data_IF_557453122024
#
_entry.id   IF_557453122024
#
_cell.length_a   1.000
_cell.length_b   1.000
_cell.length_c   1.000
_cell.angle_alpha   90.00
_cell.angle_beta   90.00
_cell.angle_gamma   90.00
#
_symmetry.space_group_name_H-M   'P 1'
#
loop_
_entity.id
_entity.type
_entity.pdbx_description
1 polymer ?
#
# COMPACT_ATOMS: atom_id res chain seq x y z
N UNK A 1 -15.79 -0.91 -4.57
CA UNK A 1 -16.13 -2.74 -3.73
C UNK A 1 -16.70 -1.95 -2.64
N UNK A 2 -15.03 -1.49 -2.11
CA UNK A 2 -15.44 -1.44 -0.35
C UNK A 2 -16.73 -0.93 0.49
N UNK A 3 -17.07 -0.13 -0.11
CA UNK A 3 -18.38 0.17 0.13
C UNK A 3 -19.56 -0.21 0.17
N UNK A 4 -19.49 -1.04 -0.71
CA UNK A 4 -20.77 -2.17 -0.88
C UNK A 4 -20.18 -3.67 -0.02
N UNK A 5 -19.20 -4.00 0.31
CA UNK A 5 -18.85 -4.92 0.82
C UNK A 5 -19.06 -4.34 2.54
N UNK A 6 -18.74 -3.47 2.83
CA UNK A 6 -19.14 -2.82 3.90
C UNK A 6 -20.73 -3.00 4.74
N UNK A 7 -21.57 -2.43 3.44
CA UNK A 7 -22.71 -2.82 3.54
C UNK A 7 -23.31 -3.99 3.83
N UNK A 8 -22.85 -5.10 3.16
CA UNK A 8 -22.95 -6.88 3.23
C UNK A 8 -22.49 -7.18 4.55
N UNK A 9 -21.20 -6.94 4.87
CA UNK A 9 -20.51 -7.27 6.46
C UNK A 9 -21.40 -6.81 7.36
N UNK A 10 -22.22 -5.09 7.20
CA UNK A 10 -22.37 -4.57 8.26
C UNK A 10 -21.12 -3.78 8.99
N UNK A 11 -19.99 -3.11 8.47
CA UNK A 11 -18.70 -3.42 9.16
C UNK A 11 -18.55 -1.72 8.74
N UNK A 12 -18.04 -1.05 9.65
CA UNK A 12 -17.12 0.10 9.34
C UNK A 12 -16.06 0.39 8.49
N UNK A 13 -16.13 1.00 7.86
CA UNK A 13 -14.87 1.85 6.70
C UNK A 13 -13.85 2.46 7.64
N UNK A 14 -12.63 2.72 7.25
CA UNK A 14 -11.63 3.48 7.91
C UNK A 14 -10.71 3.67 6.83
N UNK A 15 -10.26 5.05 6.17
CA UNK A 15 -9.15 5.44 5.45
C UNK A 15 -8.45 5.85 6.52
N UNK A 16 -7.17 5.03 6.97
CA UNK A 16 -6.00 5.75 7.81
C UNK A 16 -4.89 6.52 6.35
N UNK A 17 -4.56 7.44 6.44
CA UNK A 17 -3.67 8.10 5.65
C UNK A 17 -1.96 7.27 5.98
N UNK A 18 -1.17 7.56 5.06
CA UNK A 18 0.31 6.92 5.54
C UNK A 18 0.72 8.31 5.54
N UNK A 19 1.52 8.29 6.82
CA UNK A 19 2.45 9.10 7.32
C UNK A 19 3.75 9.40 5.83
N UNK A 20 3.75 10.66 6.32
CA UNK A 20 4.37 11.58 4.98
C UNK A 20 3.66 12.16 4.11
N UNK A 21 2.23 11.65 3.97
CA UNK A 21 1.48 12.03 2.82
C UNK A 21 0.36 12.73 3.43
N UNK A 22 -0.23 13.46 2.07
CA UNK A 22 -1.25 14.44 2.29
C UNK A 22 -1.29 15.59 3.93
N UNK A 23 -2.16 15.28 4.59
CA UNK A 23 -1.94 15.62 6.19
C UNK A 23 -1.12 15.24 7.46
N UNK A 24 -0.81 14.05 6.71
CA UNK A 24 -0.25 13.24 8.03
C UNK A 24 1.43 13.48 7.85
N UNK A 25 1.82 14.68 8.11
CA UNK A 25 3.27 14.73 8.10
C UNK A 25 3.62 14.91 10.00
N UNK A 26 4.73 14.00 9.90
CA UNK A 26 4.97 13.81 11.24
C UNK A 26 5.67 15.41 11.95
N UNK A 27 6.51 15.93 10.92
CA UNK A 27 7.24 17.34 11.02
C UNK A 27 6.68 18.60 10.65
N UNK A 28 5.22 18.46 10.04
CA UNK A 28 4.81 19.31 9.55
C UNK A 28 5.61 19.78 8.37
N UNK A 29 5.63 20.82 7.62
CA UNK A 29 6.32 21.03 6.33
C UNK A 29 7.76 21.10 6.27
N UNK A 30 8.41 20.76 7.76
CA UNK A 30 10.15 20.44 7.82
C UNK A 30 10.16 18.50 7.46
N UNK A 31 9.19 17.93 7.31
CA UNK A 31 8.72 16.25 6.88
C UNK A 31 9.91 16.08 5.72
N UNK A 32 10.46 16.67 5.10
CA UNK A 32 11.07 16.64 4.19
C UNK A 32 12.63 17.20 3.82
N UNK A 33 12.76 18.50 5.19
CA UNK A 33 14.09 18.81 4.92
C UNK A 33 15.28 18.16 5.06
N UNK A 34 15.33 17.14 5.98
CA UNK A 34 16.45 16.69 5.66
C UNK A 34 16.63 14.86 6.37
N UNK A 35 17.22 14.73 6.16
CA UNK A 35 17.65 12.94 6.54
C UNK A 35 16.89 12.48 8.08
N UNK A 36 17.01 13.64 8.85
CA UNK A 36 16.51 13.44 10.34
C UNK A 36 15.15 12.92 10.27
N UNK A 37 14.57 14.25 9.38
CA UNK A 37 13.27 14.56 9.33
C UNK A 37 12.45 13.00 8.40
N UNK A 38 13.20 13.26 7.49
CA UNK A 38 12.58 11.63 6.61
C UNK A 38 12.86 10.84 6.50
N UNK A 39 13.69 10.37 7.35
CA UNK A 39 14.13 8.58 7.88
C UNK A 39 13.10 8.21 8.11
N UNK A 40 11.72 8.22 9.10
CA UNK A 40 11.20 7.90 9.57
C UNK A 40 9.95 7.39 8.37
N UNK A 41 9.88 7.86 7.24
CA UNK A 41 9.24 7.33 5.84
C UNK A 41 9.93 6.04 5.40
N UNK A 42 9.22 4.88 6.58
CA UNK A 42 9.87 3.50 6.11
C UNK A 42 8.13 2.55 5.67
N UNK A 43 8.06 1.65 5.52
CA UNK A 43 6.95 1.07 5.20
C UNK A 43 6.64 0.23 7.09
N UNK A 44 7.82 0.00 7.91
CA UNK A 44 7.86 -0.59 9.36
C UNK A 44 6.97 0.44 9.98
N UNK A 45 7.29 1.49 9.71
CA UNK A 45 6.70 2.43 10.68
C UNK A 45 5.26 2.95 10.25
N UNK A 46 5.05 2.41 9.52
CA UNK A 46 3.50 2.96 8.48
C UNK A 46 2.88 1.77 9.17
N UNK A 47 3.40 0.48 8.98
CA UNK A 47 2.18 -0.86 9.75
C UNK A 47 2.19 -0.55 10.88
N UNK A 48 3.42 0.44 11.68
CA UNK A 48 3.08 0.35 13.04
C UNK A 48 2.27 1.16 13.31
N UNK A 49 2.02 2.62 12.93
CA UNK A 49 0.69 3.38 12.77
C UNK A 49 -0.64 2.61 12.74
N UNK A 50 -0.39 2.51 11.58
CA UNK A 50 -2.02 1.23 11.56
C UNK A 50 -2.25 0.21 12.53
N UNK A 51 -1.48 -0.42 13.14
CA UNK A 51 -1.43 -1.08 13.83
C UNK A 51 -2.07 -0.27 15.45
N UNK A 52 -1.51 0.69 15.69
CA UNK A 52 -1.58 2.04 16.84
C UNK A 52 -3.11 2.28 16.82
N UNK A 53 -3.54 3.02 15.49
CA UNK A 53 -5.02 3.53 15.05
C UNK A 53 -5.94 2.37 15.79
N UNK A 54 -5.57 1.40 15.19
CA UNK A 54 -6.67 0.18 15.30
C UNK A 54 -6.73 -0.24 16.98
N UNK A 55 -6.21 -0.49 17.38
CA UNK A 55 -5.64 -0.44 19.15
C UNK A 55 -6.40 0.75 19.28
N UNK A 56 -6.32 2.06 18.95
CA UNK A 56 -6.94 3.32 19.44
C UNK A 56 -8.32 3.00 19.17
N UNK A 57 -8.86 3.08 18.23
CA UNK A 57 -10.22 2.79 17.58
C UNK A 57 -11.03 1.62 18.58
N UNK A 58 -10.34 0.84 18.62
CA UNK A 58 -10.74 -0.54 19.28
C UNK A 58 -10.95 -0.47 21.04
N UNK A 59 -10.13 0.35 21.43
CA UNK A 59 -9.85 0.87 22.93
C UNK A 59 -10.99 2.09 22.82
N UNK A 60 -11.02 2.96 22.53
CA UNK A 60 -12.34 4.13 22.58
C UNK A 60 -13.61 3.68 21.85
N UNK A 61 -13.70 2.83 21.29
CA UNK A 61 -15.22 2.67 20.73
C UNK A 61 -15.83 1.07 21.11
N UNK A 62 -16.44 0.78 22.18
CA UNK A 62 -16.73 -0.23 22.26
C UNK A 62 -17.27 -0.95 21.52
N UNK A 63 -18.01 -0.65 20.91
CA UNK A 63 -18.62 -0.98 19.58
C UNK A 63 -17.01 -1.97 18.91
N UNK A 64 -16.23 -1.47 18.68
CA UNK A 64 -15.19 -2.22 17.63
C UNK A 64 -14.39 -2.88 18.64
N UNK A 65 -14.81 -2.86 20.10
CA UNK A 65 -13.59 -3.66 20.71
C UNK A 65 -13.63 -5.28 20.58
N UNK A 66 -14.54 -5.92 20.04
CA UNK A 66 -14.59 -7.22 19.71
C UNK A 66 -14.09 -7.19 18.00
N UNK A 67 -14.24 -6.47 17.43
CA UNK A 67 -14.68 -6.57 15.67
C UNK A 67 -13.60 -6.98 15.33
N UNK A 68 -13.91 -8.00 13.93
CA UNK A 68 -12.46 -8.29 13.64
C UNK A 68 -11.99 -7.17 12.27
N UNK A 69 -10.89 -7.78 12.15
CA UNK A 69 -10.20 -6.04 11.19
C UNK A 69 -9.88 -7.22 9.72
N UNK A 70 -9.96 -6.22 8.88
CA UNK A 70 -9.63 -6.88 7.48
C UNK A 70 -9.23 -5.10 6.55
N UNK A 71 -7.55 -5.88 6.33
CA UNK A 71 -6.78 -4.59 5.88
C UNK A 71 -7.34 -4.65 4.36
N UNK A 72 -7.32 -3.64 3.56
CA UNK A 72 -7.07 -3.63 2.30
C UNK A 72 -6.73 -2.48 1.28
N UNK A 73 -6.08 -2.88 0.53
CA UNK A 73 -5.05 -1.89 -0.27
C UNK A 73 -4.69 -2.46 -2.06
N UNK A 74 -4.46 -1.22 -2.67
CA UNK A 74 -3.92 -1.47 -3.92
C UNK A 74 -2.58 -1.35 -3.84
N UNK A 75 -1.69 -1.63 -5.32
CA UNK A 75 -0.47 -1.88 -5.42
C UNK A 75 0.08 -1.21 -3.98
N UNK A 76 1.22 -0.39 -3.93
CA UNK A 76 1.66 -0.33 -2.58
C UNK A 76 1.25 -0.10 -1.23
N UNK A 77 -0.15 0.22 -1.44
CA UNK A 77 -1.29 -0.10 -0.10
C UNK A 77 -2.00 -1.75 -0.08
N UNK A 78 -1.67 -2.22 -1.01
CA UNK A 78 -1.61 -3.51 -1.19
C UNK A 78 -0.49 -4.34 -0.54
N UNK A 79 0.83 -4.05 -1.28
CA UNK A 79 1.76 -4.09 -0.53
C UNK A 79 1.54 -4.23 1.14
N UNK A 80 1.55 -2.98 1.78
CA UNK A 80 1.26 -2.95 3.00
C UNK A 80 -0.30 -3.72 3.55
N UNK A 81 -0.74 -3.61 2.93
CA UNK A 81 -2.51 -4.81 3.08
C UNK A 81 -1.54 -6.58 3.64
N UNK A 82 -0.62 -6.78 2.13
CA UNK A 82 -0.24 -7.96 2.57
C UNK A 82 0.62 -8.27 3.92
N UNK A 83 1.58 -7.25 4.40
CA UNK A 83 2.79 -6.86 4.87
C UNK A 83 2.09 -7.04 6.76
N UNK A 84 1.29 -5.81 6.87
CA UNK A 84 0.37 -6.13 8.01
C UNK A 84 -0.24 -7.26 8.71
N UNK A 85 -0.61 -8.07 7.25
CA UNK A 85 -1.41 -9.75 7.84
C UNK A 85 -0.30 -10.62 8.13
N UNK A 86 0.95 -10.41 7.61
CA UNK A 86 2.04 -11.05 7.95
C UNK A 86 2.93 -10.79 9.29
N UNK A 87 3.46 -9.92 9.52
CA UNK A 87 3.89 -9.15 10.71
C UNK A 87 2.79 -9.16 12.10
N UNK A 88 1.80 -9.00 11.73
CA UNK A 88 0.75 -8.63 12.67
C UNK A 88 -0.49 -9.07 12.75
N UNK A 89 -0.38 -10.99 12.79
CA UNK A 89 -1.35 -11.34 12.38
C UNK A 89 -2.48 -11.40 13.75
N UNK A 90 -1.68 -11.35 14.69
CA UNK A 90 -2.63 -11.86 16.03
C UNK A 90 -2.55 -10.52 16.92
N UNK A 91 -2.53 -9.02 16.56
CA UNK A 91 -2.56 -8.05 17.33
C UNK A 91 -3.39 -7.87 18.63
N UNK A 92 -3.14 -8.35 19.35
CA UNK A 92 -3.58 -8.46 20.93
C UNK A 92 -4.54 -7.33 20.94
N UNK A 93 -5.70 -6.72 21.61
CA UNK A 93 -6.27 -5.98 21.90
C UNK A 93 -5.72 -6.16 23.51
N UNK A 94 -5.15 -6.11 24.14
CA UNK A 94 -4.36 -5.67 25.24
C UNK A 94 -4.00 -3.99 25.74
N UNK A 95 -4.60 -3.48 26.17
CA UNK A 95 -4.74 -2.35 26.80
C UNK A 95 -5.05 -2.56 28.30
N UNK A 96 -4.27 -2.40 29.27
CA UNK A 96 -4.44 -2.66 30.82
C UNK A 96 -4.73 -1.17 30.88
N UNK A 97 -6.18 -0.59 31.11
CA UNK A 97 -6.08 0.45 32.49
C UNK A 97 -7.82 -0.46 32.47
N UNK A 98 -7.70 -0.90 33.89
CA UNK A 98 -8.45 -1.49 35.13
C UNK A 98 -9.64 -2.61 35.02
N UNK A 99 -8.96 -3.63 33.95
CA UNK A 99 -10.11 -4.78 33.75
C UNK A 99 -8.82 -5.91 33.44
N UNK A 100 -8.00 -6.99 34.13
CA UNK A 100 -7.23 -8.12 34.27
C UNK A 100 -7.90 -9.06 33.33
N UNK A 101 -9.20 -8.87 32.36
CA UNK A 101 -9.93 -9.97 32.01
C UNK A 101 -10.06 -10.11 30.68
N UNK A 102 -9.33 -9.42 29.64
CA UNK A 102 -10.30 -9.92 28.36
C UNK A 102 -8.94 -9.65 27.62
N UNK A 103 -7.75 -10.89 27.31
CA UNK A 103 -7.53 -11.38 25.77
C UNK A 103 -8.79 -11.42 24.56
N UNK A 104 -8.65 -10.23 24.19
CA UNK A 104 -9.16 -10.13 22.83
C UNK A 104 -8.46 -10.33 21.31
N UNK A 105 -8.27 -11.69 21.30
CA UNK A 105 -7.50 -11.89 19.88
C UNK A 105 -7.70 -11.03 18.46
N UNK A 106 -7.91 -9.70 17.87
CA UNK A 106 -8.30 -9.43 16.82
C UNK A 106 -7.38 -10.54 15.93
N UNK A 107 -8.54 -11.11 14.76
CA UNK A 107 -7.93 -11.89 13.44
C UNK A 107 -8.05 -10.57 12.63
N UNK A 108 -6.56 -10.45 11.84
CA UNK A 108 -6.86 -9.56 11.11
C UNK A 108 -6.62 -10.37 9.28
N UNK A 109 -7.86 -10.41 8.92
CA UNK A 109 -7.61 -10.60 7.14
C UNK A 109 -7.02 -9.17 6.53
N UNK A 110 -6.78 -9.87 5.13
CA UNK A 110 -5.62 -8.50 4.08
C UNK A 110 -6.61 -9.08 3.03
N UNK A 111 -7.06 -8.46 2.19
CA UNK A 111 -7.12 -7.87 0.62
C UNK A 111 -5.83 -6.98 -0.04
N UNK A 112 -5.35 -7.83 -0.53
CA UNK A 112 -4.57 -7.02 -1.44
C UNK A 112 -4.49 -7.33 -3.24
N UNK A 113 -4.55 -5.88 -3.53
CA UNK A 113 -4.86 -5.96 -5.16
C UNK A 113 -3.65 -5.66 -5.54
N UNK A 114 -3.17 -5.68 -6.92
CA UNK A 114 -2.50 -5.25 -8.48
C UNK A 114 -0.70 -5.24 -7.14
N UNK A 115 -0.96 -6.10 -5.44
CA UNK A 115 0.72 -5.62 -4.78
C UNK A 115 1.67 -6.54 -5.76
N UNK A 116 2.62 -5.21 -5.90
CA UNK A 116 4.22 -6.28 -6.55
C UNK A 116 4.97 -6.24 -5.85
N UNK A 117 4.27 -7.84 -5.15
CA UNK A 117 5.34 -8.14 -3.21
C UNK A 117 6.25 -8.98 -4.09
N UNK A 118 6.25 -9.28 -5.40
CA UNK A 118 7.71 -9.98 -6.18
C UNK A 118 8.52 -8.76 -6.90
N UNK A 119 7.92 -7.93 -6.88
CA UNK A 119 8.75 -6.73 -7.67
C UNK A 119 9.95 -6.36 -7.03
N UNK A 120 10.86 -6.76 -6.40
CA UNK A 120 12.16 -6.53 -5.62
C UNK A 120 13.01 -7.18 -6.47
N UNK A 121 13.86 -6.50 -5.86
CA UNK A 121 15.47 -6.48 -6.93
C UNK A 121 16.07 -7.97 -6.39
N UNK A 122 16.33 -9.06 -7.58
CA UNK A 122 16.53 -11.10 -7.29
C UNK A 122 15.05 -11.58 -7.04
N UNK A 123 14.00 -10.96 -7.15
CA UNK A 123 12.72 -11.96 -6.82
C UNK A 123 11.97 -12.60 -8.01
N UNK A 124 11.91 -10.95 -9.07
CA UNK A 124 11.65 -11.30 -10.52
C UNK A 124 12.37 -10.85 -11.45
N UNK A 125 12.00 -11.41 -13.04
CA UNK A 125 12.67 -10.54 -14.14
C UNK A 125 12.51 -9.24 -13.70
N UNK A 126 13.78 -8.32 -13.84
CA UNK A 126 13.48 -7.25 -14.13
C UNK A 126 12.73 -6.43 -15.22
N UNK A 127 12.68 -7.09 -16.40
CA UNK A 127 12.07 -6.96 -17.65
C UNK A 127 10.33 -7.67 -17.45
N UNK A 128 10.10 -8.12 -16.41
CA UNK A 128 8.40 -8.57 -16.30
C UNK A 128 7.60 -7.32 -16.25
N UNK A 129 7.61 -6.49 -15.83
CA UNK A 129 7.16 -5.04 -15.98
C UNK A 129 7.16 -4.35 -16.74
N UNK A 130 7.65 -4.44 -18.06
CA UNK A 130 7.75 -3.73 -19.23
C UNK A 130 7.31 -5.00 -20.37
N UNK A 131 7.67 -5.69 -20.14
CA UNK A 131 7.11 -6.91 -21.01
C UNK A 131 5.52 -7.42 -20.67
N UNK A 132 4.86 -6.98 -19.39
CA UNK A 132 3.93 -7.09 -19.34
C UNK A 132 2.83 -6.14 -19.95
N UNK A 133 3.61 -4.84 -20.02
CA UNK A 133 2.93 -3.79 -20.30
C UNK A 133 3.34 -3.80 -21.85
N UNK A 134 4.13 -4.43 -22.69
CA UNK A 134 3.97 -4.61 -24.49
C UNK A 134 3.29 -5.94 -24.58
N UNK A 135 2.97 -6.70 -23.97
CA UNK A 135 2.41 -7.71 -24.21
C UNK A 135 0.59 -7.26 -23.89
N UNK A 136 0.30 -6.21 -23.36
CA UNK A 136 -0.98 -5.67 -23.32
C UNK A 136 -1.37 -4.62 -24.61
N UNK A 137 -0.29 -3.79 -25.07
CA UNK A 137 -0.70 -3.14 -26.02
C UNK A 137 -0.47 -4.72 -27.60
N UNK A 138 0.25 -5.51 -27.38
CA UNK A 138 -0.12 -6.47 -28.52
C UNK A 138 -1.08 -7.14 -28.25
N UNK A 139 -1.87 -7.40 -27.07
CA UNK A 139 -3.15 -7.82 -27.23
C UNK A 139 -3.57 -6.62 -27.23
N UNK A 140 -3.92 -5.77 -27.21
CA UNK A 140 -4.96 -5.35 -27.26
C UNK A 140 -5.29 -3.68 -28.85
N UNK A 141 -4.06 -3.84 -29.26
CA UNK A 141 -3.73 -3.09 -30.69
C UNK A 141 -2.85 -3.85 -31.64
N UNK A 142 -2.73 -4.80 -31.10
CA UNK A 142 -1.59 -5.84 -32.36
C UNK A 142 -0.80 -5.89 -32.75
N UNK A 143 0.33 -6.28 -33.52
CA UNK A 143 1.80 -6.29 -33.87
C UNK A 143 1.69 -4.81 -34.34
N UNK A 144 1.24 -4.21 -35.39
CA UNK A 144 1.64 -2.91 -35.96
C UNK A 144 1.26 -1.66 -34.96
N UNK A 145 0.41 -1.79 -33.69
CA UNK A 145 0.81 -0.89 -32.63
C UNK A 145 1.90 -1.30 -31.58
N UNK A 146 2.51 -2.00 -31.69
CA UNK A 146 4.04 -2.70 -30.94
C UNK A 146 5.12 -2.23 -31.57
N UNK A 147 5.39 -2.19 -32.81
CA UNK A 147 5.85 -2.05 -34.12
C UNK A 147 6.12 -0.34 -34.28
N UNK A 148 5.25 0.14 -34.07
CA UNK A 148 4.81 1.88 -34.08
C UNK A 148 5.47 2.03 -32.64
N UNK A 149 5.00 1.61 -31.92
CA UNK A 149 5.73 2.15 -29.97
C UNK A 149 7.25 2.04 -30.39
N UNK A 150 7.73 1.01 -30.75
CA UNK A 150 8.96 0.74 -30.89
C UNK A 150 9.90 1.76 -31.67
N UNK A 151 8.92 1.55 -33.05
CA UNK A 151 10.26 2.94 -33.81
C UNK A 151 9.82 4.32 -33.34
N UNK A 152 8.72 4.55 -32.60
CA UNK A 152 9.33 6.53 -32.24
C UNK A 152 10.19 6.45 -31.29
N UNK A 153 10.44 5.44 -30.24
CA UNK A 153 11.56 5.94 -29.33
C UNK A 153 12.81 6.20 -30.46
N UNK A 154 12.94 5.81 -31.47
CA UNK A 154 14.22 5.85 -32.44
C UNK A 154 13.81 6.97 -33.10
N UNK A 155 13.05 6.96 -33.63
CA UNK A 155 12.89 8.71 -34.28
C UNK A 155 13.42 9.89 -32.94
N UNK A 156 12.52 9.82 -32.03
CA UNK A 156 12.91 10.57 -30.38
C UNK A 156 14.31 10.70 -30.56
N UNK A 157 15.28 9.23 -30.54
CA UNK A 157 16.66 9.82 -30.40
C UNK A 157 17.48 10.10 -31.44
N UNK A 158 16.61 10.17 -32.60
CA UNK A 158 17.47 10.63 -33.39
C UNK A 158 17.57 12.08 -33.45
N UNK A 159 16.06 12.96 -33.48
CA UNK A 159 15.90 14.14 -33.24
C UNK A 159 16.73 14.46 -32.17
N UNK A 160 16.75 13.69 -31.13
CA UNK A 160 17.05 14.63 -30.09
C UNK A 160 18.52 15.05 -30.05
N UNK A 161 18.98 14.05 -31.04
CA UNK A 161 20.32 14.06 -30.97
C UNK A 161 21.26 15.35 -32.12
N UNK A 162 20.08 15.42 -32.88
CA UNK A 162 20.67 16.45 -34.52
C UNK A 162 19.75 17.93 -33.56
N UNK A 163 19.80 18.12 -32.70
CA UNK A 163 19.49 18.81 -31.64
C UNK A 163 20.62 19.70 -31.17
N UNK A 164 21.71 18.69 -31.60
CA UNK A 164 23.14 19.37 -31.20
C UNK A 164 23.92 20.25 -31.39
N UNK A 165 23.29 21.16 -32.67
CA UNK A 165 24.32 21.97 -33.69
C UNK A 165 23.44 23.37 -32.97
#
# INVERSE_FOLDING_TARGET
FIWKLSQELNASVVFAEHRYYGTSLPFGNNSFKDRQHFGYLTAEQALADYVLLINQLKANYSCFASSPVIAFGGSYGGMLSAWIRQKYPNQIAGYIYNNPFIFCYSTYSAIASSAPVWLFPGLSDCNGFSMTATNSFLKYGGENCVKNIQLSWSNIVDIGQSSKL
#
